data_IF_950035764808
#
_entry.id   IF_950035764808
#
_cell.length_a   1.000
_cell.length_b   1.000
_cell.length_c   1.000
_cell.angle_alpha   90.00
_cell.angle_beta   90.00
_cell.angle_gamma   90.00
#
_symmetry.space_group_name_H-M   'P 1'
#
loop_
_entity.id
_entity.type
_entity.pdbx_description
1 polymer ?
#
# COMPACT_ATOMS: atom_id res chain seq x y z
N UNK A 1 7.18 -39.76 -21.76
CA UNK A 1 6.02 -40.36 -21.12
C UNK A 1 5.78 -39.66 -19.69
N UNK A 2 4.78 -39.33 -19.27
CA UNK A 2 4.81 -38.83 -18.39
C UNK A 2 4.87 -39.55 -16.49
N UNK A 3 5.54 -39.20 -15.76
CA UNK A 3 5.72 -39.22 -14.28
C UNK A 3 4.31 -38.87 -13.63
N UNK A 4 3.33 -39.60 -13.05
CA UNK A 4 2.24 -39.40 -12.13
C UNK A 4 2.54 -39.62 -10.71
N UNK A 5 1.74 -38.52 -9.63
CA UNK A 5 2.09 -38.86 -8.19
C UNK A 5 0.89 -39.79 -7.80
N UNK A 6 1.08 -40.48 -6.76
CA UNK A 6 -0.05 -40.93 -5.83
C UNK A 6 -1.18 -40.27 -5.07
N UNK A 7 -2.38 -40.51 -5.06
CA UNK A 7 -3.15 -39.61 -4.79
C UNK A 7 -2.78 -40.12 -2.52
N UNK A 8 -2.75 -41.46 -2.31
CA UNK A 8 -2.55 -41.46 -1.15
C UNK A 8 -1.02 -40.88 -0.38
N UNK A 9 0.36 -41.56 -1.30
CA UNK A 9 1.27 -41.57 -0.52
C UNK A 9 2.05 -40.42 -0.81
N UNK A 10 1.50 -39.94 -2.04
CA UNK A 10 2.13 -38.88 -2.71
C UNK A 10 4.15 -39.38 -3.33
N UNK A 11 4.23 -40.80 -3.90
CA UNK A 11 5.47 -41.01 -4.11
C UNK A 11 4.65 -41.27 -5.95
N UNK A 12 6.28 -40.48 -6.71
CA UNK A 12 6.25 -40.97 -7.96
C UNK A 12 6.05 -42.19 -8.78
N UNK A 13 4.54 -42.42 -9.53
CA UNK A 13 4.10 -43.56 -10.53
C UNK A 13 4.93 -43.24 -11.73
N UNK A 14 5.65 -44.12 -11.94
CA UNK A 14 6.57 -44.73 -13.17
C UNK A 14 5.31 -45.54 -14.29
N UNK A 15 5.75 -44.94 -15.59
CA UNK A 15 4.77 -45.56 -16.27
C UNK A 15 4.86 -47.44 -16.55
N UNK A 16 3.64 -47.91 -16.81
CA UNK A 16 3.88 -49.15 -16.80
C UNK A 16 3.72 -49.64 -15.02
N UNK A 17 3.61 -48.84 -13.84
CA UNK A 17 3.38 -49.07 -12.45
C UNK A 17 2.45 -48.75 -12.42
N UNK A 18 1.72 -49.74 -10.73
CA UNK A 18 0.34 -49.05 -10.14
C UNK A 18 -0.91 -49.12 -10.97
N UNK A 19 -2.12 -48.77 -10.13
CA UNK A 19 -3.12 -48.93 -10.84
C UNK A 19 -3.73 -47.49 -10.79
N UNK A 20 -4.84 -47.35 -11.61
CA UNK A 20 -5.85 -46.12 -11.69
C UNK A 20 -7.31 -46.81 -11.29
N UNK A 21 -7.67 -45.55 -10.28
CA UNK A 21 -9.15 -46.03 -9.89
C UNK A 21 -10.02 -44.75 -9.77
N UNK A 22 -10.94 -45.18 -10.85
CA UNK A 22 -12.40 -43.88 -10.80
C UNK A 22 -12.80 -44.43 -10.47
N UNK A 23 -13.57 -43.47 -9.25
CA UNK A 23 -14.85 -43.18 -8.37
C UNK A 23 -16.40 -42.59 -8.84
N UNK A 24 -16.79 -42.96 -8.66
CA UNK A 24 -18.57 -42.42 -9.15
C UNK A 24 -18.76 -41.45 -10.13
N UNK A 25 -17.99 -40.27 -8.53
CA UNK A 25 -18.09 -38.87 -8.70
C UNK A 25 -17.11 -38.51 -9.79
N UNK A 26 -16.38 -39.37 -10.98
CA UNK A 26 -15.79 -39.14 -11.73
C UNK A 26 -14.40 -38.61 -11.15
N UNK A 27 -13.79 -38.87 -10.35
CA UNK A 27 -12.46 -38.69 -9.93
C UNK A 27 -11.42 -39.76 -9.83
N UNK A 28 -10.16 -39.59 -10.19
CA UNK A 28 -9.10 -40.22 -10.95
C UNK A 28 -8.10 -40.53 -9.79
N UNK A 29 -7.99 -41.45 -9.28
CA UNK A 29 -7.02 -41.23 -8.13
C UNK A 29 -5.99 -42.80 -8.77
N UNK A 30 -4.59 -42.18 -8.49
CA UNK A 30 -3.67 -43.03 -9.20
C UNK A 30 -3.13 -43.85 -7.79
N UNK A 31 -2.62 -45.14 -7.49
CA UNK A 31 -2.14 -45.40 -6.85
C UNK A 31 -0.50 -46.28 -6.75
N UNK A 32 0.14 -46.65 -6.24
CA UNK A 32 1.80 -46.87 -6.48
C UNK A 32 1.70 -48.89 -6.44
N UNK A 33 0.70 -48.42 -5.54
CA UNK A 33 0.82 -50.57 -5.10
C UNK A 33 -0.72 -50.62 -4.50
N UNK A 34 -1.08 -51.89 -4.03
CA UNK A 34 -2.06 -52.41 -3.64
C UNK A 34 -1.75 -51.95 -2.49
N UNK A 35 -1.24 -51.60 -1.67
CA UNK A 35 -1.78 -50.91 -0.25
C UNK A 35 -1.91 -49.86 0.11
N UNK A 36 -1.49 -49.13 -0.55
CA UNK A 36 -1.94 -47.43 -1.08
C UNK A 36 -4.11 -47.47 -1.22
N UNK A 37 -3.71 -48.44 -2.41
CA UNK A 37 -5.20 -48.97 -2.65
C UNK A 37 -6.17 -48.82 -1.54
N UNK A 38 -5.30 -50.61 -1.01
CA UNK A 38 -6.86 -50.73 0.05
C UNK A 38 -6.69 -49.98 1.46
N UNK A 39 -5.59 -48.74 1.44
CA UNK A 39 -5.44 -48.40 2.56
C UNK A 39 -6.87 -47.00 1.95
N UNK A 40 -6.77 -46.48 1.10
CA UNK A 40 -7.61 -45.54 0.39
C UNK A 40 -9.09 -46.06 0.63
N UNK A 41 -9.43 -47.52 0.00
CA UNK A 41 -10.69 -48.20 0.32
C UNK A 41 -11.19 -48.49 1.35
N UNK A 42 -10.39 -48.62 2.66
CA UNK A 42 -10.40 -48.81 3.98
C UNK A 42 -10.54 -47.28 4.47
N UNK A 43 -10.83 -46.06 3.71
CA UNK A 43 -11.30 -44.67 4.07
C UNK A 43 -10.35 -43.89 4.92
N UNK A 44 -8.88 -44.66 4.98
CA UNK A 44 -7.61 -43.82 6.02
C UNK A 44 -6.93 -43.10 5.82
N UNK A 45 -6.79 -41.98 6.95
CA UNK A 45 -6.36 -40.77 5.96
C UNK A 45 -4.95 -40.29 6.08
N UNK A 46 -4.39 -40.06 5.01
CA UNK A 46 -2.93 -40.02 4.64
C UNK A 46 -2.02 -39.19 5.78
N UNK A 47 -2.72 -38.17 6.16
CA UNK A 47 -2.07 -37.70 7.35
C UNK A 47 -2.27 -37.74 8.41
N UNK A 48 -2.11 -39.16 8.61
CA UNK A 48 -2.02 -40.08 9.92
C UNK A 48 -1.35 -41.27 9.71
N UNK A 49 -0.98 -41.07 8.55
CA UNK A 49 0.03 -42.23 7.98
C UNK A 49 1.40 -42.46 7.67
N UNK A 50 2.04 -42.59 8.63
CA UNK A 50 3.65 -41.91 9.06
C UNK A 50 4.72 -41.80 8.26
N UNK A 51 4.66 -42.56 7.27
CA UNK A 51 5.18 -42.89 5.89
C UNK A 51 4.67 -42.17 4.66
N UNK A 52 3.71 -41.78 4.43
CA UNK A 52 3.44 -40.78 3.61
C UNK A 52 3.94 -39.63 3.42
N UNK A 53 4.24 -38.96 2.01
CA UNK A 53 4.78 -37.66 1.89
C UNK A 53 3.98 -37.03 2.41
N UNK A 54 2.41 -37.01 2.61
CA UNK A 54 1.36 -35.84 3.19
C UNK A 54 2.24 -35.46 4.85
N UNK A 55 1.66 -36.86 5.42
CA UNK A 55 2.03 -36.86 6.88
C UNK A 55 3.56 -35.99 6.96
N UNK A 56 4.38 -36.19 6.28
CA UNK A 56 5.63 -36.07 6.86
C UNK A 56 5.21 -34.53 6.36
N UNK A 57 4.85 -33.95 5.52
CA UNK A 57 4.13 -32.53 5.31
C UNK A 57 4.39 -31.59 6.02
N UNK A 58 2.88 -32.03 6.53
CA UNK A 58 2.24 -31.69 8.04
C UNK A 58 2.84 -31.46 9.30
N UNK A 59 3.76 -32.69 9.31
CA UNK A 59 4.26 -32.83 10.86
C UNK A 59 5.96 -32.07 10.24
N UNK A 60 6.17 -31.41 9.49
CA UNK A 60 6.99 -30.64 8.94
C UNK A 60 8.97 -31.41 8.92
N UNK A 61 8.27 -32.73 8.55
CA UNK A 61 9.39 -33.76 8.43
C UNK A 61 10.11 -33.59 7.40
N UNK A 62 11.39 -33.27 7.29
CA UNK A 62 12.50 -32.98 6.51
C UNK A 62 12.01 -31.96 5.48
N UNK A 63 11.88 -30.91 6.02
CA UNK A 63 11.69 -29.49 5.82
C UNK A 63 13.05 -28.68 5.67
N UNK A 64 14.19 -28.93 4.78
CA UNK A 64 15.24 -28.62 4.53
C UNK A 64 15.39 -27.17 4.05
N UNK A 65 14.16 -26.19 3.18
CA UNK A 65 13.90 -25.40 2.58
C UNK A 65 13.58 -24.66 3.99
N UNK A 66 14.21 -23.85 4.85
CA UNK A 66 13.30 -22.33 4.90
C UNK A 66 12.65 -21.80 3.54
N UNK A 67 11.45 -21.76 3.63
CA UNK A 67 10.75 -21.04 2.73
C UNK A 67 10.99 -19.42 2.70
N UNK A 68 11.87 -19.03 2.40
CA UNK A 68 12.37 -17.81 1.99
C UNK A 68 10.73 -17.12 2.22
N UNK A 69 10.64 -15.92 3.29
CA UNK A 69 9.10 -15.69 3.12
C UNK A 69 9.32 -14.31 1.84
N UNK A 70 8.56 -14.64 1.06
CA UNK A 70 8.68 -14.05 -0.37
C UNK A 70 8.43 -12.46 0.11
N UNK A 71 9.07 -11.65 0.24
CA UNK A 71 9.36 -10.25 0.62
C UNK A 71 8.65 -9.53 -0.50
N UNK A 72 7.70 -8.90 -0.69
CA UNK A 72 6.88 -8.10 -2.07
C UNK A 72 7.65 -6.90 -2.68
N UNK A 73 8.12 -6.83 -3.59
CA UNK A 73 9.08 -6.03 -3.81
C UNK A 73 7.97 -4.47 -3.84
N UNK A 74 7.87 -3.68 -3.12
CA UNK A 74 7.82 -2.27 -3.30
C UNK A 74 8.07 -1.67 -4.95
N UNK A 75 7.59 -1.18 -5.62
CA UNK A 75 7.82 -0.59 -6.69
C UNK A 75 7.49 1.00 -6.65
N UNK A 76 8.51 1.86 -6.45
CA UNK A 76 8.22 3.00 -5.98
C UNK A 76 7.90 4.11 -7.84
N UNK A 77 6.92 4.61 -7.92
CA UNK A 77 6.24 5.59 -9.39
C UNK A 77 6.90 7.01 -9.21
N UNK A 78 7.76 7.23 -10.32
CA UNK A 78 7.84 8.76 -10.17
C UNK A 78 7.93 9.38 -11.39
N UNK A 79 7.37 10.28 -12.39
CA UNK A 79 6.74 11.04 -12.48
C UNK A 79 5.24 11.41 -13.41
N UNK A 80 4.59 11.65 -13.20
CA UNK A 80 3.58 12.23 -14.11
C UNK A 80 3.37 13.70 -14.98
N UNK A 81 3.55 13.66 -16.32
CA UNK A 81 3.49 14.94 -16.48
C UNK A 81 2.34 16.26 -16.13
N UNK A 82 2.49 17.72 -16.32
CA UNK A 82 1.33 18.79 -16.01
C UNK A 82 1.22 19.28 -17.06
N UNK A 83 0.06 18.94 -17.27
CA UNK A 83 -0.72 20.20 -18.30
C UNK A 83 -0.01 21.36 -18.19
N UNK A 84 0.94 22.64 -18.97
CA UNK A 84 1.06 23.62 -18.76
C UNK A 84 2.28 23.31 -17.91
N UNK A 85 3.22 22.90 -18.28
CA UNK A 85 4.50 22.93 -17.40
C UNK A 85 5.49 21.58 -18.19
N UNK A 86 6.28 21.72 -19.22
CA UNK A 86 7.50 20.82 -19.41
C UNK A 86 8.14 20.03 -18.39
N UNK A 87 7.96 18.83 -18.63
CA UNK A 87 8.56 18.13 -17.37
C UNK A 87 10.19 18.64 -17.42
N UNK A 88 10.77 19.27 -18.46
CA UNK A 88 12.25 19.89 -18.40
C UNK A 88 12.30 21.40 -17.36
N UNK A 89 11.11 22.07 -17.98
CA UNK A 89 11.63 23.15 -17.05
C UNK A 89 11.02 22.66 -15.57
N UNK A 90 10.19 21.87 -15.55
CA UNK A 90 10.03 21.67 -13.89
C UNK A 90 11.49 20.74 -12.97
N UNK A 91 12.05 20.06 -13.71
CA UNK A 91 13.31 19.75 -13.75
C UNK A 91 14.37 21.03 -13.23
N UNK A 92 14.67 21.76 -14.12
CA UNK A 92 15.07 23.39 -13.77
C UNK A 92 15.23 23.93 -12.88
N UNK A 93 13.80 24.00 -12.55
CA UNK A 93 13.39 24.61 -11.29
C UNK A 93 13.65 24.24 -10.14
N UNK A 94 13.22 22.81 -10.18
CA UNK A 94 13.73 21.99 -9.18
C UNK A 94 15.09 21.75 -8.92
N UNK A 95 15.98 21.87 -9.69
CA UNK A 95 17.25 21.63 -9.84
C UNK A 95 17.63 23.31 -9.36
N UNK A 96 17.45 24.29 -9.60
CA UNK A 96 17.98 25.71 -8.98
C UNK A 96 18.74 25.48 -7.57
N UNK A 97 20.12 25.98 -7.58
CA UNK A 97 20.31 26.07 -6.41
C UNK A 97 20.11 27.03 -5.13
N UNK A 98 19.65 26.21 -3.58
CA UNK A 98 19.49 26.89 -3.23
C UNK A 98 19.63 28.68 -2.70
N UNK A 99 20.83 29.24 -2.66
CA UNK A 99 21.46 30.11 -3.07
C UNK A 99 20.51 31.09 -3.99
N UNK A 100 20.43 30.80 -5.06
CA UNK A 100 19.72 31.26 -6.05
C UNK A 100 18.16 31.58 -5.90
N UNK A 101 17.80 30.49 -5.00
CA UNK A 101 16.17 31.00 -4.46
C UNK A 101 16.31 31.66 -3.09
N UNK A 102 16.91 31.71 -2.67
CA UNK A 102 17.49 32.51 -1.42
C UNK A 102 17.43 34.03 -1.74
N UNK A 103 17.91 34.38 -2.72
CA UNK A 103 18.20 35.37 -3.56
C UNK A 103 16.55 35.86 -4.31
N UNK A 104 16.58 35.16 -4.60
CA UNK A 104 15.18 35.40 -5.53
C UNK A 104 13.84 35.92 -4.51
N UNK A 105 13.77 35.04 -3.28
CA UNK A 105 12.88 35.36 -2.83
C UNK A 105 13.10 36.37 -1.61
N UNK A 106 13.96 36.81 -1.60
CA UNK A 106 14.74 37.82 -0.40
C UNK A 106 14.32 39.53 -1.63
N UNK A 107 14.67 39.22 -2.72
CA UNK A 107 14.33 40.45 -3.84
C UNK A 107 12.92 40.43 -3.80
N UNK A 108 12.03 39.12 -4.10
CA UNK A 108 10.56 39.36 -3.83
C UNK A 108 9.89 40.09 -2.80
N UNK A 109 10.68 39.85 -1.46
CA UNK A 109 10.26 40.20 -0.19
C UNK A 109 10.68 41.86 0.04
N UNK A 110 11.48 41.94 -0.75
CA UNK A 110 12.08 43.59 -0.79
C UNK A 110 10.81 44.72 -1.41
N UNK A 111 11.06 43.92 -2.38
CA UNK A 111 10.09 44.66 -3.86
C UNK A 111 8.33 44.81 -3.11
N UNK A 112 7.70 43.47 -2.32
CA UNK A 112 6.88 43.40 -1.67
C UNK A 112 6.59 44.87 -0.61
N UNK A 113 7.94 44.85 0.20
CA UNK A 113 7.96 46.09 1.33
C UNK A 113 8.05 47.12 0.81
N UNK A 114 9.14 47.59 -0.38
CA UNK A 114 8.44 48.86 -1.11
C UNK A 114 7.32 49.56 -1.89
N UNK A 115 6.70 48.13 -2.08
CA UNK A 115 5.20 48.45 -2.68
C UNK A 115 4.48 48.36 -1.87
N UNK A 116 4.31 48.02 -0.84
CA UNK A 116 3.62 48.05 0.14
C UNK A 116 3.71 49.87 0.92
N UNK A 117 4.99 50.10 1.32
CA UNK A 117 5.57 51.30 1.84
C UNK A 117 4.72 52.49 0.28
N UNK A 118 4.99 52.37 -0.74
CA UNK A 118 4.31 53.65 -1.82
C UNK A 118 3.03 53.30 -1.76
N UNK A 119 1.53 51.95 -1.55
CA UNK A 119 0.54 51.64 -1.70
C UNK A 119 0.15 52.87 -0.23
N UNK A 120 1.23 52.86 0.83
CA UNK A 120 0.69 53.43 2.29
C UNK A 120 1.06 54.83 2.17
N UNK A 121 2.02 55.41 1.00
CA UNK A 121 2.37 56.68 0.75
C UNK A 121 1.35 56.97 0.30
N UNK A 122 0.57 56.67 -0.68
CA UNK A 122 -0.52 57.00 -1.44
C UNK A 122 -1.92 56.64 -0.72
N UNK A 123 -1.84 55.63 0.15
CA UNK A 123 -3.25 55.98 1.45
C UNK A 123 -3.06 57.22 1.90
N UNK A 124 -1.64 58.19 2.14
CA UNK A 124 -1.71 58.91 2.93
C UNK A 124 -2.25 60.04 1.97
N UNK A 125 -1.99 59.92 0.85
CA UNK A 125 -1.99 61.37 -0.31
C UNK A 125 -3.63 61.12 -0.38
N UNK A 126 -4.20 60.38 -0.14
CA UNK A 126 -5.59 60.68 -0.90
C UNK A 126 -6.42 60.70 0.15
N UNK A 127 -6.24 61.93 1.36
CA UNK A 127 -7.42 61.98 2.34
C UNK A 127 -9.08 62.18 2.16
N UNK A 128 -9.43 61.50 0.84
CA UNK A 128 -10.62 61.94 0.78
C UNK A 128 -12.00 61.12 0.53
N UNK A 129 -12.55 61.08 2.00
CA UNK A 129 -13.63 60.39 2.28
C UNK A 129 -13.41 59.41 3.56
N UNK A 130 -13.47 60.69 4.30
CA UNK A 130 -14.20 60.61 5.86
C UNK A 130 -15.03 61.79 6.46
N UNK A 131 -16.07 61.75 6.02
CA UNK A 131 -17.55 62.23 6.76
C UNK A 131 -17.69 61.43 7.69
N UNK A 132 -17.71 62.56 8.87
CA UNK A 132 -18.02 61.73 10.23
C UNK A 132 -19.30 61.76 10.62
N UNK A 133 -20.56 60.61 10.90
CA UNK A 133 -21.74 60.97 11.02
C UNK A 133 -22.04 59.62 11.95
N UNK A 134 -22.85 60.22 13.23
CA UNK A 134 -23.05 59.27 14.77
C UNK A 134 -24.07 58.34 14.46
N UNK A 135 -24.35 57.64 14.81
CA UNK A 135 -25.10 57.17 16.39
C UNK A 135 -26.34 56.13 15.87
N UNK A 136 -26.26 54.82 16.37
CA UNK A 136 -26.38 54.02 16.16
C UNK A 136 -26.46 52.68 17.19
N UNK A 137 -27.61 52.74 18.26
CA UNK A 137 -27.30 52.19 19.79
C UNK A 137 -27.70 50.77 19.68
N UNK A 138 -26.85 49.75 20.32
CA UNK A 138 -27.58 48.88 21.44
C UNK A 138 -26.82 48.00 22.29
N UNK A 139 -27.09 47.74 23.56
CA UNK A 139 -26.54 46.87 24.24
C UNK A 139 -27.28 46.23 24.79
N UNK A 140 -27.03 45.18 24.79
CA UNK A 140 -27.67 43.80 25.27
C UNK A 140 -26.84 42.63 25.92
N UNK A 141 -26.26 42.12 27.01
CA UNK A 141 -25.79 41.24 27.46
C UNK A 141 -26.23 40.06 27.75
N UNK A 142 -25.93 38.64 27.22
CA UNK A 142 -26.01 37.85 27.73
C UNK A 142 -24.70 36.38 27.42
N UNK A 143 -24.49 35.36 27.85
CA UNK A 143 -24.56 34.76 29.03
C UNK A 143 -23.71 33.76 29.67
N UNK A 144 -23.64 33.86 29.97
CA UNK A 144 -21.95 32.55 30.90
C UNK A 144 -22.14 31.02 30.03
N UNK A 145 -21.09 30.92 29.44
CA UNK A 145 -21.21 29.00 29.17
C UNK A 145 -19.58 28.98 28.90
N UNK A 146 -19.20 28.26 29.95
CA UNK A 146 -17.67 27.35 30.04
C UNK A 146 -17.74 26.22 30.34
N UNK A 147 -16.63 25.76 29.75
CA UNK A 147 -16.45 24.11 29.75
C UNK A 147 -16.68 23.08 29.00
N UNK A 148 -15.59 22.77 27.94
CA UNK A 148 -14.19 21.79 28.28
C UNK A 148 -13.63 21.64 27.39
N UNK A 149 -12.11 21.90 27.83
CA UNK A 149 -10.99 21.12 26.87
C UNK A 149 -11.16 19.37 27.65
N UNK A 150 -10.98 18.65 27.14
CA UNK A 150 -10.54 17.39 27.16
C UNK A 150 -9.28 17.07 27.11
N UNK A 151 -8.34 16.96 27.83
CA UNK A 151 -6.89 16.56 27.28
C UNK A 151 -6.22 15.60 28.67
N UNK A 152 -6.60 14.23 28.69
CA UNK A 152 -5.95 12.44 29.00
C UNK A 152 -5.66 12.02 27.96
#
# INVERSE_FOLDING_TARGET
MKVEFCNFSGYKIYPGKGKLYVRSDSKIFRFVTSKEESLFLQRKNPRKIAWTVVYRKVNKKGITEETAKKRSRKAVKHSRGVVGADAAAIAAKRNQKPEVRAAQRAAALAEGKKQKQERESKRVKNPAGKVPQAKGAAAQPRAKGANRTGGR
#
